data_IF_770208910700
#
_entry.id   IF_770208910700
#
_cell.length_a   1.000
_cell.length_b   1.000
_cell.length_c   1.000
_cell.angle_alpha   90.00
_cell.angle_beta   90.00
_cell.angle_gamma   90.00
#
_symmetry.space_group_name_H-M   'P 1'
#
loop_
_entity.id
_entity.type
_entity.pdbx_description
1 polymer ?
#
# COMPACT_ATOMS: atom_id res chain seq x y z
N UNK A 1 -44.87 -9.79 2.53
CA UNK A 1 -43.96 -8.47 2.55
C UNK A 1 -42.63 -8.36 2.31
N UNK A 2 -42.29 -8.69 3.93
CA UNK A 2 -40.29 -8.73 3.81
C UNK A 2 -39.68 -10.30 2.92
N UNK A 3 -40.68 -10.81 2.76
CA UNK A 3 -39.56 -11.95 2.36
C UNK A 3 -40.01 -11.69 0.17
N UNK A 4 -41.30 -11.00 0.51
CA UNK A 4 -41.37 -10.58 -1.33
C UNK A 4 -40.37 -9.48 -1.16
N UNK A 5 -39.90 -8.66 -1.15
CA UNK A 5 -38.58 -7.86 -0.63
C UNK A 5 -37.49 -8.33 -0.80
N UNK A 6 -37.29 -9.57 0.12
CA UNK A 6 -35.99 -9.72 0.05
C UNK A 6 -36.16 -10.21 -1.74
N UNK A 7 -36.55 -11.04 -2.32
CA UNK A 7 -36.97 -11.63 -3.26
C UNK A 7 -36.44 -10.62 -4.69
N UNK A 8 -37.25 -9.58 -4.69
CA UNK A 8 -37.02 -8.35 -5.37
C UNK A 8 -35.93 -7.91 -5.19
N UNK A 9 -35.50 -7.57 -3.89
CA UNK A 9 -34.06 -7.39 -3.63
C UNK A 9 -33.09 -8.16 -4.01
N UNK A 10 -33.26 -9.35 -4.19
CA UNK A 10 -32.09 -10.41 -4.89
C UNK A 10 -32.30 -10.40 -6.63
N UNK A 11 -33.45 -9.84 -7.10
CA UNK A 11 -33.68 -10.06 -8.38
C UNK A 11 -33.05 -8.66 -9.37
N UNK A 12 -32.88 -7.58 -8.31
CA UNK A 12 -32.24 -6.12 -8.23
C UNK A 12 -30.72 -6.43 -8.72
N UNK A 13 -30.28 -7.07 -7.32
CA UNK A 13 -28.85 -7.09 -7.25
C UNK A 13 -28.35 -8.47 -8.61
N UNK A 14 -29.12 -9.20 -8.88
CA UNK A 14 -29.34 -10.36 -10.06
C UNK A 14 -29.04 -9.18 -11.86
N UNK A 15 -30.00 -8.52 -11.88
CA UNK A 15 -30.30 -7.95 -13.00
C UNK A 15 -29.72 -6.59 -13.46
N UNK A 16 -29.46 -5.91 -12.13
CA UNK A 16 -28.69 -4.37 -12.41
C UNK A 16 -27.30 -4.49 -11.80
N UNK A 17 -26.72 -5.54 -11.61
CA UNK A 17 -25.12 -5.48 -11.07
C UNK A 17 -24.34 -5.36 -11.59
N UNK A 18 -24.29 -4.27 -12.63
CA UNK A 18 -23.49 -3.87 -13.25
C UNK A 18 -23.51 -2.40 -13.64
N UNK A 19 -24.67 -2.09 -12.99
CA UNK A 19 -24.83 -0.44 -13.04
C UNK A 19 -24.57 -0.06 -11.59
N UNK A 20 -24.76 -1.20 -10.49
CA UNK A 20 -24.88 -0.42 -9.01
C UNK A 20 -23.44 -0.39 -8.34
N UNK A 21 -23.01 1.03 -8.06
CA UNK A 21 -21.83 1.47 -8.06
C UNK A 21 -22.10 1.21 -6.26
N UNK A 22 -22.65 1.76 -5.44
CA UNK A 22 -23.08 2.20 -4.03
C UNK A 22 -24.27 1.76 -3.71
N UNK A 23 -23.60 1.16 -2.13
CA UNK A 23 -25.14 0.23 -1.10
C UNK A 23 -24.95 1.01 -0.10
N UNK A 24 -26.05 1.59 0.49
CA UNK A 24 -26.77 2.83 1.76
C UNK A 24 -27.66 2.08 2.39
N UNK A 25 -28.01 2.72 3.83
CA UNK A 25 -28.97 2.27 4.60
C UNK A 25 -29.74 3.80 4.79
N UNK A 26 -30.73 3.70 4.10
CA UNK A 26 -31.11 5.06 4.22
C UNK A 26 -32.59 5.92 5.28
N UNK A 27 -31.91 6.48 6.33
CA UNK A 27 -32.88 6.82 6.98
C UNK A 27 -34.30 8.10 6.82
N UNK A 28 -35.70 7.30 6.11
CA UNK A 28 -36.38 7.92 5.69
C UNK A 28 -36.87 8.64 6.78
N UNK A 29 -37.43 10.26 6.63
CA UNK A 29 -38.07 10.93 7.67
C UNK A 29 -39.50 10.79 7.77
N UNK A 30 -40.32 10.53 8.72
CA UNK A 30 -41.36 10.75 9.42
C UNK A 30 -42.61 9.92 8.09
N UNK A 31 -43.81 9.13 9.03
CA UNK A 31 -44.93 8.50 8.31
C UNK A 31 -45.59 9.36 7.06
N UNK A 32 -45.28 10.40 6.67
CA UNK A 32 -45.85 11.99 6.29
C UNK A 32 -45.26 11.75 4.31
N UNK A 33 -44.25 11.61 3.83
CA UNK A 33 -43.65 11.28 2.66
C UNK A 33 -43.90 10.36 2.01
N UNK A 34 -44.53 9.20 2.36
CA UNK A 34 -44.25 8.10 1.49
C UNK A 34 -45.89 7.89 0.66
N UNK A 35 -46.62 8.96 0.37
CA UNK A 35 -47.50 8.26 -1.01
C UNK A 35 -47.61 6.95 -1.34
N UNK A 36 -48.60 5.96 -1.16
CA UNK A 36 -48.70 4.67 -1.57
C UNK A 36 -47.10 3.44 -1.60
N UNK A 37 -47.37 2.84 -0.89
CA UNK A 37 -46.51 1.76 -0.51
C UNK A 37 -45.06 2.16 -0.02
N UNK A 38 -44.80 1.73 1.17
CA UNK A 38 -43.45 1.96 2.07
C UNK A 38 -42.46 1.32 1.41
N UNK A 39 -41.82 1.75 0.34
CA UNK A 39 -40.73 0.70 -0.13
C UNK A 39 -39.54 0.79 0.56
N UNK A 40 -39.18 -0.67 0.43
CA UNK A 40 -38.49 -1.36 1.68
C UNK A 40 -36.87 -0.74 0.82
N UNK A 41 -36.83 -0.49 -0.10
CA UNK A 41 -35.26 -0.46 -0.30
C UNK A 41 -35.80 0.57 -2.29
N UNK A 42 -34.27 1.41 -2.48
CA UNK A 42 -34.73 2.52 -3.82
C UNK A 42 -33.48 2.16 -4.55
N UNK A 43 -33.50 2.47 -6.04
CA UNK A 43 -32.77 2.45 -6.87
C UNK A 43 -32.82 4.51 -7.15
N UNK A 44 -32.37 4.70 -7.59
CA UNK A 44 -31.49 6.33 -7.82
C UNK A 44 -32.43 6.78 -9.43
N UNK A 45 -33.43 5.64 -9.72
CA UNK A 45 -34.18 5.64 -11.04
C UNK A 45 -33.70 4.76 -12.02
N UNK A 46 -34.18 4.36 -13.06
CA UNK A 46 -33.79 3.77 -14.55
C UNK A 46 -32.31 4.33 -15.08
N UNK A 47 -31.46 2.65 -14.86
CA UNK A 47 -30.27 3.22 -15.04
C UNK A 47 -29.59 3.44 -13.77
N UNK A 48 -30.10 3.88 -12.40
CA UNK A 48 -29.46 4.14 -11.29
C UNK A 48 -28.24 3.79 -10.67
N UNK A 49 -27.25 4.10 -10.16
CA UNK A 49 -25.96 3.46 -9.93
C UNK A 49 -26.25 3.24 -8.04
N UNK A 50 -27.20 4.34 -7.89
CA UNK A 50 -27.14 3.88 -6.25
C UNK A 50 -28.20 2.96 -5.36
N UNK A 51 -28.35 1.62 -4.37
CA UNK A 51 -28.90 0.93 -4.38
C UNK A 51 -29.25 1.71 -2.48
N UNK A 52 -30.58 2.23 -2.13
CA UNK A 52 -30.41 2.92 -0.85
C UNK A 52 -31.36 1.28 -0.33
N UNK A 53 -30.93 0.58 0.92
CA UNK A 53 -32.60 -0.09 1.69
C UNK A 53 -32.57 0.70 2.68
N UNK A 54 -34.27 1.18 3.14
CA UNK A 54 -34.78 1.95 4.45
C UNK A 54 -34.07 1.33 5.36
N UNK A 55 -33.67 2.02 6.58
CA UNK A 55 -32.80 1.53 7.63
C UNK A 55 -33.79 0.80 8.61
N UNK A 56 -35.54 1.79 8.69
CA UNK A 56 -36.29 1.10 9.22
C UNK A 56 -36.76 -0.42 8.76
N UNK A 57 -36.68 -0.97 7.82
CA UNK A 57 -37.08 -2.40 7.51
C UNK A 57 -35.51 -3.15 7.43
N UNK A 58 -34.43 -2.42 7.14
CA UNK A 58 -33.35 -3.41 7.15
C UNK A 58 -33.23 -4.84 7.99
N UNK A 59 -33.12 -4.59 9.32
CA UNK A 59 -33.22 -5.63 10.19
C UNK A 59 -34.81 -6.69 10.06
N UNK A 60 -35.47 -6.17 9.40
CA UNK A 60 -36.36 -7.26 9.09
C UNK A 60 -36.59 -7.93 7.73
N UNK A 61 -36.50 -6.96 6.80
CA UNK A 61 -35.64 -7.66 5.50
C UNK A 61 -34.18 -8.38 5.58
N UNK A 62 -33.50 -8.76 6.27
CA UNK A 62 -32.19 -9.42 6.95
C UNK A 62 -32.78 -10.47 7.57
N UNK A 63 -34.11 -10.70 8.18
CA UNK A 63 -34.48 -11.88 8.80
C UNK A 63 -35.33 -12.44 7.85
N UNK A 64 -35.89 -11.71 6.85
CA UNK A 64 -36.50 -12.42 5.89
C UNK A 64 -35.56 -13.59 5.01
N UNK A 65 -34.84 -12.91 4.44
CA UNK A 65 -33.67 -13.27 3.39
C UNK A 65 -32.46 -14.23 4.25
N UNK A 66 -32.72 -14.15 5.59
CA UNK A 66 -31.62 -14.97 5.91
C UNK A 66 -32.79 -16.38 6.16
N UNK A 67 -33.87 -16.26 6.88
CA UNK A 67 -35.01 -17.71 6.99
C UNK A 67 -35.28 -18.04 5.31
N UNK A 68 -35.38 -17.46 4.45
CA UNK A 68 -34.96 -17.88 3.15
C UNK A 68 -34.30 -18.65 2.44
N UNK A 69 -33.01 -17.98 3.31
CA UNK A 69 -31.47 -18.65 2.45
C UNK A 69 -31.23 -20.07 3.44
N UNK A 70 -31.81 -19.90 4.77
CA UNK A 70 -31.62 -21.09 5.77
C UNK A 70 -32.06 -22.29 5.45
N UNK A 71 -33.61 -21.81 4.82
CA UNK A 71 -34.36 -23.10 4.07
C UNK A 71 -34.37 -23.64 3.13
N UNK A 72 -33.74 -22.68 2.39
CA UNK A 72 -33.60 -23.14 0.89
C UNK A 72 -32.59 -24.26 0.42
N UNK A 73 -32.27 -24.67 -0.37
CA UNK A 73 -30.94 -25.96 -0.92
C UNK A 73 -29.83 -24.89 -1.51
N UNK A 74 -28.49 -24.67 -0.86
CA UNK A 74 -27.65 -24.64 -0.94
C UNK A 74 -27.07 -24.66 -2.49
N UNK A 75 -27.31 -25.45 -3.14
CA UNK A 75 -27.12 -25.62 -4.55
C UNK A 75 -27.79 -25.26 -5.41
N UNK A 76 -29.23 -24.37 -5.38
CA UNK A 76 -29.94 -23.80 -6.11
C UNK A 76 -29.61 -22.17 -6.30
N UNK A 77 -29.84 -21.63 -7.41
CA UNK A 77 -29.25 -20.26 -7.21
C UNK A 77 -29.96 -19.40 -6.41
N UNK A 78 -31.53 -19.44 -6.72
CA UNK A 78 -32.47 -18.72 -6.15
C UNK A 78 -32.23 -18.62 -4.22
N UNK A 79 -31.86 -19.59 -3.95
CA UNK A 79 -31.11 -19.56 -2.43
C UNK A 79 -29.46 -19.05 -2.44
N UNK A 80 -28.82 -18.93 -3.43
CA UNK A 80 -27.55 -17.85 -3.22
C UNK A 80 -27.99 -16.44 -4.35
N UNK A 81 -29.21 -16.19 -4.83
CA UNK A 81 -29.29 -14.76 -4.07
C UNK A 81 -29.72 -13.98 -3.19
N UNK A 82 -30.32 -15.42 -2.15
CA UNK A 82 -30.53 -14.81 -0.85
C UNK A 82 -29.65 -14.79 0.18
N UNK A 83 -28.03 -15.56 -0.35
CA UNK A 83 -27.55 -15.81 0.06
C UNK A 83 -26.63 -13.97 -0.05
N UNK A 84 -26.55 -13.09 -1.08
CA UNK A 84 -26.12 -12.09 -1.69
C UNK A 84 -26.82 -11.00 -0.73
N UNK A 85 -28.30 -10.85 -0.62
CA UNK A 85 -29.22 -10.23 0.08
C UNK A 85 -28.71 -10.15 1.29
N UNK A 86 -28.56 -11.55 2.37
CA UNK A 86 -27.81 -11.42 3.58
C UNK A 86 -26.55 -10.95 3.84
N UNK A 87 -25.67 -10.97 2.67
CA UNK A 87 -24.43 -10.42 3.06
C UNK A 87 -24.26 -9.40 2.33
N UNK A 88 -24.81 -8.18 1.49
CA UNK A 88 -25.26 -6.98 1.39
C UNK A 88 -25.57 -6.17 3.05
N UNK A 89 -26.68 -6.75 3.42
CA UNK A 89 -26.93 -6.57 4.95
C UNK A 89 -26.16 -6.57 5.87
N UNK A 90 -25.35 -7.71 5.76
CA UNK A 90 -24.41 -8.05 6.94
C UNK A 90 -23.03 -9.03 6.60
N UNK A 91 -22.32 -8.35 6.21
CA UNK A 91 -21.32 -8.98 5.61
C UNK A 91 -19.77 -9.72 6.13
N UNK A 92 -20.24 -9.55 7.81
CA UNK A 92 -19.42 -10.84 8.31
C UNK A 92 -19.86 -12.19 8.39
N UNK A 93 -21.36 -12.61 8.23
CA UNK A 93 -21.32 -13.66 8.46
C UNK A 93 -20.68 -15.04 7.37
N UNK A 94 -19.68 -14.68 7.99
CA UNK A 94 -18.27 -15.98 7.25
C UNK A 94 -19.03 -17.36 6.55
N UNK A 95 -19.83 -18.13 7.22
CA UNK A 95 -20.66 -19.55 6.59
C UNK A 95 -21.35 -18.83 5.80
N UNK A 96 -21.76 -18.00 5.35
CA UNK A 96 -22.43 -17.77 3.77
C UNK A 96 -21.78 -17.59 2.80
N UNK A 97 -20.76 -16.50 3.18
CA UNK A 97 -18.80 -16.39 2.54
C UNK A 97 -18.46 -17.86 2.35
N UNK A 98 -18.45 -18.56 2.91
CA UNK A 98 -17.71 -20.10 2.72
C UNK A 98 -18.81 -20.76 2.20
N UNK A 99 -20.48 -21.03 2.40
CA UNK A 99 -21.28 -21.33 1.29
C UNK A 99 -21.08 -21.24 -0.51
N UNK A 100 -20.82 -19.60 -0.57
CA UNK A 100 -20.58 -19.17 -2.01
C UNK A 100 -19.27 -19.64 -2.71
N UNK A 101 -18.14 -19.66 -1.89
CA UNK A 101 -17.20 -20.00 -2.13
C UNK A 101 -17.01 -22.06 -2.79
N UNK A 102 -18.11 -22.36 -1.99
CA UNK A 102 -18.77 -24.06 -2.59
C UNK A 102 -19.56 -23.95 -3.56
N UNK A 103 -20.12 -23.39 -3.59
CA UNK A 103 -21.39 -23.09 -5.01
C UNK A 103 -20.75 -22.81 -6.08
N UNK A 104 -19.40 -21.68 -6.29
CA UNK A 104 -18.93 -21.02 -7.35
C UNK A 104 -17.49 -21.74 -7.35
N UNK A 105 -17.00 -22.53 -6.69
CA UNK A 105 -15.72 -23.04 -6.79
C UNK A 105 -16.40 -24.69 -7.56
N UNK A 106 -17.50 -24.87 -7.31
CA UNK A 106 -17.73 -26.68 -8.19
C UNK A 106 -18.02 -26.20 -9.57
N UNK A 107 -18.58 -25.00 -10.10
CA UNK A 107 -18.89 -24.27 -11.19
C UNK A 107 -17.32 -23.42 -12.25
N UNK A 108 -16.64 -23.22 -11.38
CA UNK A 108 -15.43 -22.67 -11.43
C UNK A 108 -15.23 -21.85 -12.94
N UNK A 109 -16.44 -21.01 -13.05
CA UNK A 109 -17.04 -20.23 -14.49
C UNK A 109 -16.10 -19.09 -13.84
N UNK A 110 -15.53 -18.51 -15.01
CA UNK A 110 -14.76 -17.14 -14.95
C UNK A 110 -15.63 -15.89 -15.07
N UNK A 111 -16.52 -15.65 -15.79
CA UNK A 111 -17.54 -15.03 -15.81
C UNK A 111 -18.78 -14.51 -14.39
N UNK A 112 -19.11 -15.43 -13.91
CA UNK A 112 -19.45 -15.76 -12.39
C UNK A 112 -19.06 -15.54 -11.22
N UNK A 113 -17.08 -15.48 -11.28
CA UNK A 113 -16.07 -14.95 -10.41
C UNK A 113 -16.21 -13.53 -10.82
N UNK A 114 -16.31 -13.16 -11.92
CA UNK A 114 -15.77 -11.95 -12.28
C UNK A 114 -17.53 -11.22 -11.71
N UNK A 115 -18.80 -11.52 -12.18
CA UNK A 115 -19.77 -11.05 -11.11
C UNK A 115 -19.11 -10.86 -9.66
N UNK A 116 -19.04 -12.22 -8.92
CA UNK A 116 -18.58 -12.25 -7.68
C UNK A 116 -17.98 -10.89 -6.95
N UNK A 117 -16.67 -11.20 -8.08
CA UNK A 117 -16.16 -9.65 -7.47
C UNK A 117 -16.80 -8.26 -7.60
N UNK A 118 -17.53 -7.77 -8.52
CA UNK A 118 -18.61 -7.12 -8.79
C UNK A 118 -19.38 -6.87 -7.78
N UNK A 119 -20.13 -7.74 -7.27
CA UNK A 119 -20.82 -8.04 -5.84
C UNK A 119 -20.22 -7.82 -4.70
N UNK A 120 -18.42 -8.65 -4.75
CA UNK A 120 -18.15 -7.75 -3.31
C UNK A 120 -17.56 -6.19 -3.35
N UNK A 121 -17.59 -5.40 -4.76
CA UNK A 121 -17.65 -4.20 -4.59
C UNK A 121 -18.45 -3.38 -3.56
N UNK A 122 -20.14 -3.72 -4.35
CA UNK A 122 -21.06 -2.74 -3.74
C UNK A 122 -21.04 -3.51 -2.44
N UNK A 123 -20.85 -4.32 -1.84
CA UNK A 123 -20.72 -5.03 -0.48
C UNK A 123 -19.75 -3.91 0.61
N UNK A 124 -18.16 -3.79 0.05
CA UNK A 124 -17.61 -2.46 0.41
C UNK A 124 -18.02 -1.42 0.47
N UNK A 125 -18.28 -0.98 -0.55
CA UNK A 125 -19.04 0.00 -0.45
C UNK A 125 -19.44 1.33 0.86
N UNK A 126 -20.31 -0.21 1.14
CA UNK A 126 -21.00 -0.35 2.47
C UNK A 126 -20.06 -0.37 3.80
N UNK A 127 -19.18 -1.75 3.55
CA UNK A 127 -19.07 -2.82 4.96
C UNK A 127 -17.06 -2.55 4.55
N UNK A 128 -16.53 -1.80 4.16
CA UNK A 128 -15.58 -1.37 4.11
C UNK A 128 -14.46 -1.95 4.99
N UNK A 129 -15.04 -2.40 6.31
CA UNK A 129 -14.21 -2.95 7.71
C UNK A 129 -13.95 -4.70 7.07
N UNK A 130 -15.21 -5.14 6.63
CA UNK A 130 -15.42 -6.65 6.59
C UNK A 130 -14.23 -7.32 6.03
N UNK A 131 -13.59 -7.87 7.12
CA UNK A 131 -12.58 -8.85 6.87
C UNK A 131 -13.32 -10.64 6.48
N UNK A 132 -14.29 -10.71 6.49
CA UNK A 132 -14.59 -11.52 5.52
C UNK A 132 -14.81 -11.76 4.29
N UNK A 133 -15.36 -10.52 3.98
CA UNK A 133 -15.83 -9.97 2.53
C UNK A 133 -14.03 -9.42 1.95
N UNK A 134 -13.03 -9.23 2.51
CA UNK A 134 -11.68 -9.46 1.67
C UNK A 134 -11.08 -10.50 1.66
N UNK A 135 -11.31 -11.53 2.02
CA UNK A 135 -10.95 -13.07 1.87
C UNK A 135 -11.36 -13.61 1.12
N UNK A 136 -12.90 -13.06 1.03
CA UNK A 136 -13.63 -13.86 -0.10
C UNK A 136 -12.99 -13.36 -1.57
N UNK A 137 -13.11 -12.05 -1.52
CA UNK A 137 -12.86 -11.33 -2.76
C UNK A 137 -11.61 -11.77 -3.20
N UNK A 138 -10.06 -12.23 -2.26
CA UNK A 138 -9.27 -12.90 -2.64
C UNK A 138 -9.13 -14.06 -2.94
N UNK A 139 -9.96 -14.80 -2.66
CA UNK A 139 -10.18 -16.18 -3.01
C UNK A 139 -10.62 -16.23 -4.41
N UNK A 140 -11.48 -15.56 -4.59
CA UNK A 140 -12.34 -15.15 -6.12
C UNK A 140 -11.46 -15.20 -7.15
N UNK A 141 -10.72 -13.41 -7.13
CA UNK A 141 -9.80 -13.50 -7.77
C UNK A 141 -8.17 -14.31 -7.78
N UNK A 142 -7.75 -15.23 -6.63
CA UNK A 142 -7.09 -16.72 -7.09
C UNK A 142 -8.21 -17.79 -8.07
N UNK A 143 -9.21 -17.73 -7.77
CA UNK A 143 -10.19 -18.47 -8.52
C UNK A 143 -9.66 -18.41 -10.11
N UNK A 144 -10.15 -17.08 -10.66
CA UNK A 144 -9.19 -16.33 -12.14
C UNK A 144 -8.34 -16.66 -12.20
N UNK A 145 -7.44 -15.94 -11.57
CA UNK A 145 -6.17 -15.78 -11.93
C UNK A 145 -5.61 -17.13 -12.09
N UNK A 146 -5.76 -18.27 -11.53
CA UNK A 146 -5.85 -19.41 -11.47
C UNK A 146 -5.62 -20.48 -12.58
N UNK A 147 -6.73 -19.98 -13.08
CA UNK A 147 -7.16 -20.68 -14.23
C UNK A 147 -6.47 -19.84 -15.82
N UNK A 148 -6.50 -18.52 -15.22
CA UNK A 148 -5.39 -18.42 -16.36
C UNK A 148 -3.78 -18.68 -16.58
N UNK A 149 -3.34 -19.11 -15.51
CA UNK A 149 -2.12 -19.40 -15.13
C UNK A 149 -1.93 -20.96 -15.98
N UNK A 150 -2.93 -21.83 -15.78
CA UNK A 150 -3.20 -23.16 -15.73
C UNK A 150 -3.41 -23.31 -17.64
N UNK A 151 -3.83 -22.11 -18.21
CA UNK A 151 -4.20 -22.60 -19.55
C UNK A 151 -2.57 -21.96 -20.19
N UNK A 152 -1.49 -21.04 -20.30
CA UNK A 152 -0.43 -20.99 -20.53
C UNK A 152 0.41 -22.17 -20.52
N UNK A 153 0.38 -23.48 -19.23
CA UNK A 153 1.30 -23.86 -19.42
C UNK A 153 1.00 -25.61 -19.96
N UNK A 154 -0.66 -25.47 -20.60
CA UNK A 154 -0.59 -26.65 -21.29
C UNK A 154 -0.37 -27.02 -22.87
N UNK A 155 0.67 -26.99 -22.91
CA UNK A 155 0.76 -27.64 -24.75
C UNK A 155 2.09 -28.18 -24.66
N UNK A 156 2.58 -29.09 -24.48
CA UNK A 156 4.02 -29.21 -24.81
C UNK A 156 4.19 -30.88 -25.00
N UNK A 157 3.70 -32.17 -24.46
CA UNK A 157 4.01 -33.33 -24.90
C UNK A 157 2.90 -34.02 -26.26
N UNK A 158 3.71 -34.02 -27.74
CA UNK A 158 3.39 -34.72 -28.76
C UNK A 158 2.36 -34.25 -29.69
N UNK A 159 3.57 -33.52 -30.64
CA UNK A 159 3.02 -34.22 -32.46
C UNK A 159 3.95 -33.69 -33.35
N UNK A 160 5.07 -34.56 -33.36
CA UNK A 160 6.28 -34.06 -34.23
C UNK A 160 5.24 -34.39 -35.81
N UNK A 161 5.40 -33.40 -37.25
CA UNK A 161 5.63 -33.65 -37.66
C UNK A 161 4.17 -33.42 -38.65
N UNK A 162 4.05 -31.98 -39.45
CA UNK A 162 3.79 -32.06 -40.63
C UNK A 162 3.08 -30.43 -40.73
N UNK A 163 4.03 -29.66 -41.55
CA UNK A 163 3.51 -28.40 -42.08
C UNK A 163 3.95 -27.01 -41.99
N UNK A 164 5.00 -26.43 -42.49
CA UNK A 164 5.51 -25.27 -42.52
C UNK A 164 4.44 -24.02 -42.53
N UNK A 165 3.47 -24.08 -43.20
CA UNK A 165 2.80 -23.02 -43.32
C UNK A 165 1.27 -23.03 -42.61
N UNK A 166 0.98 -24.29 -42.25
CA UNK A 166 0.19 -24.16 -40.84
C UNK A 166 0.79 -23.64 -38.89
N UNK A 167 1.69 -23.99 -39.21
CA UNK A 167 2.33 -23.54 -38.09
C UNK A 167 2.34 -21.47 -37.52
N UNK A 168 2.72 -21.15 -38.66
CA UNK A 168 2.65 -19.57 -39.08
C UNK A 168 1.03 -19.01 -38.75
N UNK A 169 -0.01 -20.00 -38.72
CA UNK A 169 -1.28 -19.36 -38.77
C UNK A 169 -1.67 -19.85 -36.74
N UNK A 170 -1.20 -21.29 -36.45
CA UNK A 170 -1.31 -21.52 -35.30
C UNK A 170 -0.23 -20.97 -34.69
N UNK A 171 0.81 -20.08 -34.58
CA UNK A 171 1.46 -19.09 -34.10
C UNK A 171 1.03 -18.00 -33.39
N UNK A 172 0.45 -17.75 -34.66
CA UNK A 172 -0.20 -16.40 -34.33
C UNK A 172 -1.51 -15.97 -33.69
N UNK A 173 -2.52 -17.19 -33.87
CA UNK A 173 -3.49 -17.35 -33.24
C UNK A 173 -3.27 -17.63 -31.58
N UNK A 174 -1.79 -18.27 -31.50
CA UNK A 174 -1.63 -18.39 -29.92
C UNK A 174 -1.06 -16.80 -29.33
N UNK A 175 -0.52 -16.17 -29.91
CA UNK A 175 0.02 -14.79 -29.75
C UNK A 175 -1.06 -14.03 -29.22
N UNK A 176 -1.99 -14.01 -30.07
CA UNK A 176 -3.19 -13.10 -29.95
C UNK A 176 -3.86 -13.86 -28.28
N UNK A 177 -4.34 -14.82 -28.59
CA UNK A 177 -4.84 -15.62 -27.16
C UNK A 177 -3.67 -15.17 -26.04
N UNK A 178 -2.80 -15.11 -26.59
CA UNK A 178 -1.53 -14.87 -25.32
C UNK A 178 -1.72 -13.46 -24.56
N UNK A 179 -2.17 -12.42 -25.51
CA UNK A 179 -1.96 -11.07 -25.63
C UNK A 179 -3.29 -11.05 -24.73
N UNK A 180 -4.23 -11.61 -25.51
CA UNK A 180 -5.92 -11.22 -24.43
C UNK A 180 -6.12 -11.82 -23.38
N UNK A 181 -5.22 -13.00 -22.99
CA UNK A 181 -5.25 -13.45 -21.56
C UNK A 181 -4.47 -12.36 -20.54
N UNK A 182 -3.60 -11.71 -21.07
CA UNK A 182 -2.81 -10.89 -20.44
C UNK A 182 -3.54 -9.64 -19.83
N UNK A 183 -4.27 -9.03 -21.01
CA UNK A 183 -4.93 -7.79 -21.00
C UNK A 183 -5.90 -7.99 -19.96
N UNK A 184 -6.76 -9.25 -20.39
CA UNK A 184 -7.84 -9.50 -19.52
C UNK A 184 -7.61 -9.78 -18.30
N UNK A 185 -5.97 -10.22 -17.49
CA UNK A 185 -5.52 -9.98 -16.11
C UNK A 185 -5.05 -8.60 -15.93
N UNK A 186 -4.11 -7.84 -16.62
CA UNK A 186 -4.14 -6.68 -16.20
C UNK A 186 -5.25 -5.44 -15.64
N UNK A 187 -6.31 -5.83 -16.91
CA UNK A 187 -7.88 -5.19 -16.43
C UNK A 187 -8.13 -5.52 -15.19
N UNK A 188 -8.42 -6.77 -14.95
CA UNK A 188 -8.82 -7.37 -13.06
C UNK A 188 -8.19 -6.18 -12.43
N UNK A 189 -6.48 -7.17 -12.72
CA UNK A 189 -5.53 -6.36 -11.25
C UNK A 189 -5.95 -4.85 -11.06
N UNK A 190 -6.06 -4.38 -12.13
CA UNK A 190 -6.49 -2.63 -12.11
C UNK A 190 -7.74 -2.09 -11.41
N UNK A 191 -8.02 -2.78 -11.07
CA UNK A 191 -9.59 -2.60 -10.69
C UNK A 191 -9.50 -2.96 -9.62
N UNK A 192 -8.52 -4.29 -9.37
CA UNK A 192 -8.00 -4.51 -7.77
C UNK A 192 -7.70 -3.55 -6.83
N UNK A 193 -6.72 -2.77 -7.38
CA UNK A 193 -6.12 -1.58 -7.00
C UNK A 193 -7.31 -0.81 -7.13
N UNK A 194 -8.02 -0.35 -7.88
CA UNK A 194 -8.95 0.85 -7.82
C UNK A 194 -10.21 0.99 -6.94
N UNK A 195 -10.18 -0.88 -6.26
CA UNK A 195 -11.36 -0.46 -5.21
C UNK A 195 -10.95 -0.37 -3.85
N UNK A 196 -9.35 -0.86 -3.70
CA UNK A 196 -8.46 -0.57 -2.79
C UNK A 196 -8.19 1.17 -2.75
N UNK A 197 -7.92 2.00 -3.31
CA UNK A 197 -7.93 2.99 -3.54
C UNK A 197 -9.24 3.92 -3.17
N UNK A 198 -10.61 3.52 -3.27
CA UNK A 198 -11.75 3.62 -3.17
C UNK A 198 -12.51 3.43 -1.69
N UNK A 199 -12.05 2.51 -1.18
CA UNK A 199 -12.26 2.22 -0.07
C UNK A 199 -11.03 2.27 1.10
N UNK A 200 -10.06 3.03 0.41
CA UNK A 200 -9.05 4.15 1.35
C UNK A 200 -9.05 5.34 1.47
N UNK A 201 -10.06 6.21 0.51
CA UNK A 201 -10.39 7.37 0.51
C UNK A 201 -11.94 7.23 1.47
N UNK A 202 -12.92 6.60 1.53
CA UNK A 202 -13.78 6.50 2.45
C UNK A 202 -13.24 6.04 4.14
N UNK A 203 -12.13 5.51 3.86
CA UNK A 203 -11.49 4.86 5.16
C UNK A 203 -10.09 4.84 5.23
N UNK A 204 -8.92 6.05 5.48
CA UNK A 204 -7.84 6.13 4.93
C UNK A 204 -7.40 4.98 5.77
N UNK A 205 -7.67 4.64 6.83
CA UNK A 205 -6.99 3.17 7.74
C UNK A 205 -7.62 1.75 7.70
N UNK A 206 -8.00 1.98 6.66
CA UNK A 206 -8.59 0.41 6.02
C UNK A 206 -7.81 -0.90 6.01
N UNK A 207 -7.16 -1.01 7.03
CA UNK A 207 -5.85 -2.33 7.64
C UNK A 207 -5.83 -3.61 6.03
N UNK A 208 -7.31 -4.01 6.10
CA UNK A 208 -7.86 -4.83 5.03
C UNK A 208 -7.61 -4.86 3.59
N UNK A 209 -7.92 -3.60 3.06
CA UNK A 209 -7.45 -2.82 1.78
C UNK A 209 -6.20 -2.90 1.69
N UNK A 210 -5.51 -2.24 2.81
CA UNK A 210 -4.08 -1.76 2.48
C UNK A 210 -3.27 -3.66 2.51
N UNK A 211 -3.86 -4.33 3.31
CA UNK A 211 -3.37 -5.71 3.42
C UNK A 211 -3.30 -6.63 1.50
N UNK A 212 -4.88 -6.40 1.56
CA UNK A 212 -5.09 -7.00 -0.08
C UNK A 212 -4.47 -6.27 -1.18
N UNK A 213 -4.40 -5.07 -0.95
CA UNK A 213 -3.19 -3.87 -1.58
C UNK A 213 -1.96 -4.89 -2.31
N UNK A 214 -1.56 -5.15 -1.37
CA UNK A 214 0.13 -5.72 -1.01
C UNK A 214 -0.09 -7.17 -1.81
N UNK A 215 -1.34 -8.13 -1.59
CA UNK A 215 -1.22 -9.47 -2.37
C UNK A 215 -1.46 -9.18 -3.52
N UNK A 216 -1.64 -7.85 -4.06
CA UNK A 216 -2.03 -7.74 -5.46
C UNK A 216 -0.84 -7.45 -6.40
N UNK A 217 -0.35 -6.43 -5.21
CA UNK A 217 1.32 -6.02 -5.84
C UNK A 217 2.13 -7.13 -6.40
N UNK A 218 2.15 -8.32 -5.42
CA UNK A 218 2.71 -9.27 -5.64
C UNK A 218 2.70 -9.98 -6.77
N UNK A 219 1.52 -10.35 -7.84
CA UNK A 219 0.90 -10.46 -8.91
C UNK A 219 1.81 -9.63 -9.82
N UNK A 220 2.29 -8.74 -9.92
CA UNK A 220 2.94 -7.58 -10.64
C UNK A 220 4.35 -7.96 -10.66
N UNK A 221 5.22 -8.65 -9.77
CA UNK A 221 6.08 -8.91 -9.49
C UNK A 221 6.51 -9.68 -9.50
N UNK A 222 6.02 -10.67 -9.64
CA UNK A 222 6.48 -12.13 -10.02
C UNK A 222 6.85 -12.28 -11.40
N UNK A 223 5.22 -12.20 -12.40
CA UNK A 223 6.34 -11.93 -13.96
C UNK A 223 7.47 -10.98 -13.88
N UNK A 224 7.42 -9.96 -12.97
CA UNK A 224 8.41 -8.71 -13.97
C UNK A 224 8.66 -8.61 -15.43
N UNK A 225 7.24 -8.82 -15.97
CA UNK A 225 7.49 -8.05 -17.35
C UNK A 225 7.60 -6.40 -17.29
N UNK A 226 7.84 -5.98 -18.80
CA UNK A 226 8.15 -4.50 -18.75
C UNK A 226 6.59 -4.08 -18.45
N UNK A 227 6.15 -4.30 -18.74
CA UNK A 227 3.93 -4.11 -18.35
C UNK A 227 3.99 -4.20 -16.73
N UNK A 228 4.21 -5.31 -16.02
CA UNK A 228 4.39 -5.55 -14.66
C UNK A 228 4.87 -4.05 -14.28
N UNK A 229 6.17 -3.57 -14.70
CA UNK A 229 7.09 -2.64 -14.10
C UNK A 229 6.91 -1.04 -14.40
N UNK A 230 6.04 -1.21 -15.53
CA UNK A 230 5.29 0.19 -15.93
C UNK A 230 3.41 0.16 -15.05
N UNK A 231 3.36 -0.64 -14.67
CA UNK A 231 1.72 -0.83 -13.80
C UNK A 231 2.51 -0.18 -12.22
N UNK A 232 3.78 -0.73 -12.20
CA UNK A 232 4.46 -0.81 -10.55
C UNK A 232 4.86 0.52 -10.37
N UNK A 233 5.30 1.07 -11.64
CA UNK A 233 5.41 2.45 -11.72
C UNK A 233 4.77 3.44 -11.90
N UNK A 234 3.22 3.42 -11.92
CA UNK A 234 2.16 4.05 -12.00
C UNK A 234 1.79 3.98 -10.91
N UNK A 235 1.30 3.38 -9.97
CA UNK A 235 1.04 2.96 -8.44
C UNK A 235 1.83 3.68 -7.78
N UNK A 236 3.24 3.11 -8.01
CA UNK A 236 4.15 4.86 -7.26
C UNK A 236 3.75 6.05 -7.45
N UNK A 237 3.71 6.71 -8.55
CA UNK A 237 3.21 7.84 -8.66
C UNK A 237 2.29 7.87 -8.23
N UNK A 238 0.70 7.27 -7.97
CA UNK A 238 -0.48 6.94 -7.08
C UNK A 238 -0.20 7.43 -5.73
N UNK A 239 0.58 6.34 -5.13
CA UNK A 239 0.75 6.57 -3.67
C UNK A 239 1.62 7.73 -3.41
N UNK A 240 2.38 8.32 -4.25
CA UNK A 240 2.90 9.48 -4.10
C UNK A 240 2.03 10.86 -4.00
N UNK A 241 1.17 10.71 -5.11
CA UNK A 241 0.38 11.55 -5.04
C UNK A 241 -1.01 11.91 -3.53
N UNK A 242 -1.00 10.33 -3.23
CA UNK A 242 -1.60 10.20 -1.84
C UNK A 242 -0.85 10.38 -0.87
N UNK A 243 0.11 10.16 -0.18
CA UNK A 243 0.17 10.49 1.16
C UNK A 243 0.95 11.64 1.26
N UNK A 244 1.31 12.51 -0.59
CA UNK A 244 1.56 14.44 0.03
C UNK A 244 0.33 14.64 1.14
N UNK A 245 -0.89 14.11 0.67
CA UNK A 245 -2.42 14.68 1.30
C UNK A 245 -2.81 14.40 2.43
N UNK A 246 -2.07 12.96 2.56
CA UNK A 246 -2.24 12.48 3.91
C UNK A 246 -1.01 11.88 4.83
N UNK A 247 -0.14 12.85 5.36
CA UNK A 247 1.36 12.91 5.76
C UNK A 247 1.43 11.66 7.42
N UNK A 248 0.03 11.26 7.64
CA UNK A 248 -0.27 10.00 8.79
C UNK A 248 -0.53 8.84 8.38
N UNK A 249 -1.10 8.72 7.08
CA UNK A 249 -0.94 7.51 6.67
C UNK A 249 -0.13 6.26 6.54
N UNK A 250 0.35 5.41 7.62
CA UNK A 250 1.34 4.97 7.90
C UNK A 250 1.53 3.55 6.99
N UNK A 251 0.23 3.16 6.43
CA UNK A 251 -0.18 1.95 5.63
C UNK A 251 0.11 2.35 4.29
N UNK A 252 -0.42 3.66 3.98
CA UNK A 252 0.34 3.78 2.26
C UNK A 252 1.87 4.00 2.04
N UNK A 253 2.41 4.53 3.28
CA UNK A 253 4.02 4.70 3.29
C UNK A 253 4.83 3.15 3.12
N UNK A 254 3.73 2.18 3.61
CA UNK A 254 4.48 0.75 3.79
C UNK A 254 4.04 0.36 2.71
N UNK A 255 2.87 0.60 2.28
CA UNK A 255 2.71 0.11 0.70
C UNK A 255 3.73 0.73 -0.39
N UNK A 256 3.94 1.75 -0.40
CA UNK A 256 5.04 3.06 -1.54
C UNK A 256 6.52 1.64 -0.64
N UNK A 257 7.23 1.75 0.42
CA UNK A 257 7.99 0.34 0.46
C UNK A 257 8.00 -0.89 -0.21
N UNK A 258 6.64 -1.33 -0.38
CA UNK A 258 6.38 -2.64 -0.89
C UNK A 258 6.63 -2.67 -2.84
N UNK A 259 6.36 -1.53 -3.33
CA UNK A 259 6.04 -0.83 -4.52
C UNK A 259 7.52 -0.70 -5.28
N UNK A 260 8.16 0.03 -4.24
CA UNK A 260 9.64 0.30 -4.72
C UNK A 260 10.72 -1.24 -4.32
N UNK A 261 10.53 -2.07 -3.74
CA UNK A 261 11.13 -3.58 -3.74
C UNK A 261 10.72 -4.27 -4.71
N UNK A 262 9.49 -4.46 -4.94
CA UNK A 262 9.39 -5.02 -6.08
C UNK A 262 9.86 -4.39 -7.71
N UNK A 263 9.87 -3.08 -7.71
CA UNK A 263 10.30 -2.36 -8.53
C UNK A 263 12.32 -2.60 -8.62
N UNK A 264 12.91 -3.48 -7.31
CA UNK A 264 13.67 -3.64 -7.36
C UNK A 264 15.26 -2.40 -6.62
N UNK A 265 14.05 -1.71 -5.74
CA UNK A 265 14.65 -0.42 -5.11
C UNK A 265 15.16 0.61 -5.97
N UNK A 266 15.13 0.98 -7.45
CA UNK A 266 15.28 1.85 -8.33
C UNK A 266 16.18 2.83 -7.54
N UNK A 267 17.63 3.35 -7.69
CA UNK A 267 18.54 4.36 -6.92
C UNK A 267 17.35 5.88 -7.29
N UNK A 268 17.45 6.45 -8.52
CA UNK A 268 16.39 7.22 -8.55
C UNK A 268 15.00 7.35 -7.95
N UNK A 269 14.81 6.45 -7.68
CA UNK A 269 12.87 6.35 -7.41
C UNK A 269 13.87 6.11 -5.50
N UNK A 270 14.72 5.85 -5.15
CA UNK A 270 14.66 5.97 -3.92
C UNK A 270 15.01 7.10 -3.40
N UNK A 271 16.00 7.87 -4.06
CA UNK A 271 16.52 9.07 -3.82
C UNK A 271 15.85 10.26 -4.01
N UNK A 272 14.77 10.38 -4.95
CA UNK A 272 13.14 10.78 -5.42
C UNK A 272 12.11 10.87 -4.28
N UNK A 273 12.45 9.27 -2.93
CA UNK A 273 11.43 9.41 -2.37
C UNK A 273 11.85 9.85 -1.19
N UNK A 274 13.25 9.45 -0.81
CA UNK A 274 13.87 10.21 0.17
C UNK A 274 13.35 11.94 0.18
N UNK A 275 14.05 12.23 -0.95
CA UNK A 275 13.87 13.47 -0.72
C UNK A 275 12.73 14.10 -0.47
N UNK A 276 11.77 13.61 -1.17
CA UNK A 276 10.12 13.75 -0.86
C UNK A 276 10.18 13.92 0.73
N UNK A 277 10.07 12.58 1.31
CA UNK A 277 9.68 12.59 2.84
C UNK A 277 10.56 13.31 3.62
N UNK A 278 12.01 14.02 3.33
CA UNK A 278 12.60 14.86 4.03
C UNK A 278 11.90 15.78 4.40
N UNK A 279 11.54 16.75 2.78
CA UNK A 279 10.80 18.09 2.67
C UNK A 279 8.92 17.93 3.52
N UNK A 280 8.66 16.60 3.52
CA UNK A 280 7.10 16.34 3.97
C UNK A 280 7.60 16.68 5.48
N UNK A 281 8.93 16.00 6.03
CA UNK A 281 9.13 15.77 8.06
C UNK A 281 9.64 17.22 7.51
N UNK A 282 10.16 18.22 7.38
CA UNK A 282 10.13 19.49 7.79
C UNK A 282 8.70 20.23 7.76
N UNK A 283 8.11 19.81 7.22
CA UNK A 283 6.87 20.88 6.81
C UNK A 283 6.07 20.46 7.90
N UNK A 284 5.92 18.92 8.19
CA UNK A 284 5.10 18.24 8.94
C UNK A 284 5.72 17.29 10.01
N UNK A 285 6.83 18.06 10.55
CA UNK A 285 8.03 17.18 11.75
C UNK A 285 6.73 16.04 12.95
N UNK A 286 5.95 16.82 13.30
CA UNK A 286 4.84 15.72 14.23
C UNK A 286 4.36 14.62 13.81
N UNK A 287 4.71 14.15 12.66
CA UNK A 287 4.08 12.70 12.07
C UNK A 287 5.14 11.77 11.84
N UNK A 288 4.76 10.80 13.14
CA UNK A 288 6.04 10.34 13.12
C UNK A 288 5.77 8.63 12.05
N UNK A 289 4.70 8.70 11.05
CA UNK A 289 4.79 7.98 9.75
C UNK A 289 5.13 8.19 8.89
N UNK A 290 5.73 9.75 8.97
CA UNK A 290 6.72 10.23 7.65
C UNK A 290 8.35 9.86 8.48
N UNK A 291 8.76 9.83 9.49
CA UNK A 291 10.04 9.44 10.69
C UNK A 291 10.04 8.04 10.04
N UNK A 292 8.81 7.02 10.19
CA UNK A 292 9.18 5.81 10.29
C UNK A 292 9.07 4.93 8.74
N UNK A 293 8.38 5.88 7.55
CA UNK A 293 8.83 5.86 6.35
C UNK A 293 9.80 5.89 5.87
N UNK A 294 10.53 7.35 6.28
CA UNK A 294 12.16 7.74 5.97
C UNK A 294 13.24 6.63 6.33
N UNK A 295 12.70 5.44 7.60
CA UNK A 295 13.39 4.81 8.29
C UNK A 295 13.61 3.55 7.04
N UNK A 296 12.30 3.48 6.53
CA UNK A 296 12.17 2.08 5.69
C UNK A 296 13.27 2.25 4.12
N UNK A 297 12.83 3.46 3.68
CA UNK A 297 13.75 4.31 2.30
C UNK A 297 15.22 3.95 2.68
N UNK A 298 15.76 4.41 3.91
CA UNK A 298 17.26 4.28 4.35
C UNK A 298 17.66 2.91 4.32
N UNK A 299 16.88 2.36 5.24
CA UNK A 299 16.83 0.73 5.04
C UNK A 299 17.49 0.81 3.64
N UNK A 300 15.91 0.53 2.71
CA UNK A 300 16.26 0.42 1.29
C UNK A 300 17.44 0.25 0.42
N UNK A 301 17.81 1.58 0.34
CA UNK A 301 19.12 2.23 0.22
C UNK A 301 20.39 1.23 0.78
N UNK A 302 20.43 1.41 2.17
CA UNK A 302 21.65 0.58 2.80
C UNK A 302 21.82 -1.06 2.29
N UNK A 303 20.40 -1.13 1.91
CA UNK A 303 20.29 -2.94 1.35
C UNK A 303 20.90 -3.00 -0.04
N UNK A 304 20.90 -1.98 -0.71
CA UNK A 304 21.46 -1.85 -1.84
C UNK A 304 22.99 -1.55 -2.24
N UNK A 305 23.63 -1.30 -0.87
CA UNK A 305 24.89 -0.85 -0.54
C UNK A 305 25.32 -2.38 -0.47
N UNK A 306 25.13 -3.17 0.67
CA UNK A 306 25.64 -4.34 0.60
C UNK A 306 25.78 -4.90 -0.47
N UNK A 307 25.25 -4.96 -1.70
CA UNK A 307 25.73 -5.59 -2.22
C UNK A 307 26.62 -5.68 -3.50
N UNK A 308 27.13 -4.05 -2.74
CA UNK A 308 28.16 -3.81 -3.35
C UNK A 308 29.68 -3.64 -2.51
N UNK A 309 30.58 -3.21 -2.76
CA UNK A 309 31.23 -2.78 -1.61
C UNK A 309 31.61 -1.79 -0.79
N UNK A 310 30.09 -1.37 -0.65
CA UNK A 310 30.04 0.12 -0.27
C UNK A 310 29.85 0.10 1.30
N UNK A 311 29.23 -0.73 1.64
CA UNK A 311 29.11 -0.14 3.23
C UNK A 311 30.37 0.01 4.14
N UNK A 312 31.50 -0.39 3.76
CA UNK A 312 32.70 -0.02 4.78
C UNK A 312 33.13 1.40 4.14
N UNK A 313 32.96 1.80 2.94
CA UNK A 313 33.13 3.28 2.81
C UNK A 313 32.11 4.41 3.34
N UNK A 314 31.00 3.61 3.16
CA UNK A 314 29.50 4.76 3.76
C UNK A 314 29.94 4.80 5.03
N UNK A 315 30.45 3.85 5.97
CA UNK A 315 30.56 3.82 7.20
C UNK A 315 31.65 4.10 7.88
N UNK A 316 32.76 4.20 6.83
CA UNK A 316 34.07 4.97 6.90
C UNK A 316 33.97 6.31 6.38
N UNK A 317 33.34 6.99 5.74
CA UNK A 317 32.77 8.25 5.52
C UNK A 317 31.90 9.03 6.28
N UNK A 318 30.97 8.65 6.92
CA UNK A 318 30.20 8.80 8.28
C UNK A 318 31.18 8.79 9.27
N UNK A 319 32.35 8.11 9.54
CA UNK A 319 33.44 8.10 10.42
C UNK A 319 34.52 9.06 10.34
N UNK A 320 34.73 9.72 9.14
CA UNK A 320 35.72 10.19 8.78
C UNK A 320 35.38 11.71 7.89
N UNK A 321 34.34 11.70 7.20
CA UNK A 321 34.02 12.92 6.88
C UNK A 321 33.53 13.55 8.46
N UNK A 322 33.84 14.73 8.65
CA UNK A 322 33.49 15.36 9.70
C UNK A 322 32.12 15.60 10.32
N UNK A 323 31.41 14.60 11.07
CA UNK A 323 30.70 14.61 11.58
C UNK A 323 30.08 15.88 12.71
N UNK A 324 31.40 16.40 13.07
CA UNK A 324 31.77 18.11 13.34
C UNK A 324 31.56 19.11 12.36
N UNK A 325 31.54 18.67 11.43
CA UNK A 325 31.31 19.63 9.99
C UNK A 325 30.32 19.24 9.36
N UNK A 326 29.17 18.77 9.91
CA UNK A 326 28.00 19.05 9.99
C UNK A 326 27.57 20.29 10.79
N UNK A 327 27.80 21.44 9.90
CA UNK A 327 27.41 22.79 9.89
C UNK A 327 25.85 22.56 9.78
N UNK A 328 25.16 22.30 11.03
CA UNK A 328 23.86 22.72 10.84
C UNK A 328 23.43 23.85 9.74
N UNK A 329 23.64 23.63 8.79
CA UNK A 329 22.97 24.14 7.38
C UNK A 329 21.31 24.34 7.76
N UNK A 330 21.19 25.41 8.13
CA UNK A 330 19.73 26.25 8.46
C UNK A 330 18.77 26.20 7.19
N UNK A 331 20.17 26.45 6.16
CA UNK A 331 19.45 27.06 5.06
C UNK A 331 18.95 25.67 4.13
N UNK A 332 19.37 24.51 4.13
CA UNK A 332 18.77 23.08 3.58
C UNK A 332 17.55 23.32 4.19
N UNK A 333 17.59 23.60 5.62
CA UNK A 333 16.12 23.34 6.10
C UNK A 333 14.79 23.95 5.17
N UNK A 334 15.34 25.50 5.26
CA UNK A 334 14.88 26.65 4.80
C UNK A 334 14.42 26.50 3.22
N UNK A 335 14.87 25.98 2.13
CA UNK A 335 14.93 25.57 1.05
C UNK A 335 14.44 24.36 0.69
N UNK A 336 14.26 23.02 1.82
CA UNK A 336 13.47 22.07 1.81
C UNK A 336 11.74 22.43 2.38
N UNK A 337 11.95 23.57 3.31
CA UNK A 337 10.56 23.71 3.34
C UNK A 337 9.92 24.84 2.42
N UNK A 338 10.72 25.86 1.78
CA UNK A 338 10.31 26.91 0.76
C UNK A 338 10.01 25.79 -0.73
N UNK A 339 11.01 24.65 -1.34
CA UNK A 339 10.55 24.32 -2.07
C UNK A 339 9.13 23.65 -2.12
N UNK A 340 8.78 23.85 -3.73
CA UNK A 340 7.52 23.63 -3.86
C UNK A 340 7.20 21.84 -4.37
N UNK A 341 6.19 21.30 -3.46
CA UNK A 341 5.82 20.18 -3.20
C UNK A 341 5.30 19.57 -4.51
N UNK A 342 5.00 20.47 -5.68
CA UNK A 342 4.69 20.09 -6.89
C UNK A 342 5.56 18.95 -7.52
N UNK A 343 4.70 18.21 -8.00
CA UNK A 343 5.34 17.17 -8.33
C UNK A 343 5.63 16.58 -9.53
N UNK A 344 6.94 17.38 -9.86
CA UNK A 344 7.53 17.49 -11.52
C UNK A 344 7.95 15.93 -11.34
N UNK A 345 7.27 15.53 -12.28
CA UNK A 345 7.50 13.61 -12.78
C UNK A 345 8.94 13.84 -13.76
N UNK A 346 10.09 13.94 -12.83
CA UNK A 346 11.22 14.18 -13.58
C UNK A 346 11.48 12.62 -14.14
N UNK A 347 10.79 12.14 -15.42
CA UNK A 347 11.07 10.87 -16.14
C UNK A 347 12.78 11.04 -16.20
N UNK A 348 13.72 10.48 -15.52
CA UNK A 348 14.91 10.49 -16.18
C UNK A 348 15.10 8.93 -16.74
N UNK A 349 15.32 9.43 -17.85
CA UNK A 349 15.19 8.33 -19.09
C UNK A 349 17.33 7.55 -18.96
N UNK A 350 18.01 8.70 -18.28
CA UNK A 350 19.54 8.29 -18.40
C UNK A 350 19.53 7.29 -17.07
N UNK A 351 20.01 6.58 -17.63
CA UNK A 351 21.05 5.35 -16.27
C UNK A 351 21.77 5.99 -16.28
N UNK A 352 22.08 7.11 -15.05
CA UNK A 352 23.35 7.58 -14.35
C UNK A 352 24.41 6.84 -14.05
N UNK A 353 23.89 5.42 -13.17
CA UNK A 353 24.64 4.69 -12.42
C UNK A 353 25.30 3.73 -12.94
N UNK A 354 26.21 3.59 -14.07
CA UNK A 354 27.31 2.79 -14.41
C UNK A 354 28.60 2.78 -14.47
N UNK A 355 28.53 3.79 -13.24
CA UNK A 355 30.51 4.10 -12.27
C UNK A 355 30.48 3.72 -11.25
N UNK A 356 31.55 3.58 -11.02
CA UNK A 356 31.46 3.41 -9.44
C UNK A 356 31.80 4.73 -8.31
N UNK A 357 31.09 5.49 -8.58
CA UNK A 357 30.83 7.42 -7.63
C UNK A 357 29.28 6.80 -7.13
N UNK A 358 28.72 5.37 -7.20
CA UNK A 358 27.34 5.31 -6.28
C UNK A 358 27.45 5.43 -5.13
N UNK A 359 28.54 4.80 -4.28
CA UNK A 359 29.17 4.66 -2.94
C UNK A 359 28.99 6.12 -2.44
N UNK A 360 29.61 7.52 -3.01
CA UNK A 360 29.83 8.40 -2.63
C UNK A 360 28.42 9.48 -2.42
N UNK A 361 27.92 9.30 -3.81
CA UNK A 361 26.50 10.04 -3.69
C UNK A 361 25.42 9.30 -2.45
N UNK A 362 25.41 7.96 -2.25
CA UNK A 362 24.45 7.42 -1.16
C UNK A 362 25.02 7.73 0.32
N UNK A 363 26.39 8.26 0.35
CA UNK A 363 26.98 8.46 1.59
C UNK A 363 26.65 10.07 1.94
N UNK A 364 26.49 10.82 0.86
CA UNK A 364 26.09 11.94 0.87
C UNK A 364 24.88 12.28 1.51
N UNK A 365 23.72 11.48 0.78
CA UNK A 365 22.43 11.48 0.98
C UNK A 365 22.33 11.19 2.51
N UNK A 366 23.13 9.83 3.07
CA UNK A 366 22.94 9.54 4.58
C UNK A 366 23.29 10.96 5.39
N UNK A 367 24.66 11.61 4.83
CA UNK A 367 25.05 12.61 5.38
C UNK A 367 24.34 13.39 6.07
N UNK A 368 23.32 14.34 4.41
CA UNK A 368 21.88 14.94 4.44
C UNK A 368 21.27 14.97 5.37
N UNK A 369 20.73 13.38 5.06
CA UNK A 369 19.69 12.98 6.28
C UNK A 369 19.93 13.08 7.67
N UNK A 370 21.03 12.33 8.17
CA UNK A 370 21.05 13.07 9.68
C UNK A 370 21.68 14.37 10.05
N UNK A 371 21.77 15.13 8.92
CA UNK A 371 21.71 16.51 9.09
C UNK A 371 20.47 16.98 9.63
N UNK A 372 19.69 16.77 8.69
CA UNK A 372 18.28 17.03 8.89
C UNK A 372 17.67 16.66 10.24
N UNK A 373 17.65 15.51 10.50
CA UNK A 373 17.10 14.94 11.89
C UNK A 373 17.55 15.36 12.53
N UNK A 374 19.06 15.54 12.49
CA UNK A 374 19.58 16.64 14.15
C UNK A 374 19.14 18.16 14.27
N UNK A 375 19.06 18.92 12.69
CA UNK A 375 18.31 20.53 12.89
C UNK A 375 17.07 19.66 13.62
N UNK A 376 16.10 19.01 12.83
CA UNK A 376 14.63 19.09 13.24
C UNK A 376 14.86 18.42 15.03
N UNK A 377 15.69 17.68 15.41
CA UNK A 377 15.50 17.59 17.00
C UNK A 377 16.00 19.19 17.87
N UNK A 378 16.96 19.54 17.20
CA UNK A 378 17.44 21.02 18.06
C UNK A 378 16.61 22.14 17.72
N UNK A 379 16.60 22.56 16.47
CA UNK A 379 15.15 23.43 16.71
C UNK A 379 13.94 23.35 17.44
N UNK A 380 13.85 24.19 18.46
CA UNK A 380 12.65 24.65 18.97
C UNK A 380 11.41 25.14 18.52
N UNK A 381 11.53 25.55 17.05
CA UNK A 381 10.59 25.75 16.05
C UNK A 381 10.05 25.04 15.15
N UNK A 382 10.97 24.56 14.96
CA UNK A 382 10.57 23.04 13.91
C UNK A 382 10.20 21.66 14.75
N UNK A 383 10.71 21.69 16.13
CA UNK A 383 10.40 20.61 16.91
C UNK A 383 9.55 21.39 18.30
N UNK A 384 8.55 21.95 17.37
CA UNK A 384 6.87 22.46 17.90
C UNK A 384 6.44 21.89 19.46
N UNK A 385 6.91 20.34 19.39
CA UNK A 385 6.77 19.33 20.70
C UNK A 385 7.87 18.19 20.81
N UNK A 386 7.91 17.98 22.14
CA UNK A 386 8.43 16.84 22.37
C UNK A 386 8.74 15.09 21.68
N UNK A 387 7.66 15.31 21.57
CA UNK A 387 7.46 13.98 20.29
C UNK A 387 8.20 14.19 18.88
N UNK A 388 8.45 15.27 18.62
CA UNK A 388 9.40 15.51 17.64
C UNK A 388 10.34 14.98 17.25
N UNK A 389 11.65 15.45 18.40
CA UNK A 389 12.62 15.86 18.81
C UNK A 389 12.59 13.85 19.37
N UNK A 390 11.85 13.28 20.02
CA UNK A 390 11.74 11.90 19.85
C UNK A 390 11.82 11.26 18.53
N UNK A 391 11.39 11.59 17.46
CA UNK A 391 10.83 10.95 16.09
C UNK A 391 11.90 11.21 15.05
N UNK A 392 12.96 12.38 15.12
CA UNK A 392 13.69 12.61 14.72
C UNK A 392 15.00 12.04 15.27
N UNK A 393 15.58 11.75 16.71
CA UNK A 393 15.90 11.07 17.12
C UNK A 393 16.18 9.71 16.97
N UNK A 394 15.25 8.91 17.23
CA UNK A 394 14.83 7.97 16.73
C UNK A 394 14.87 7.09 15.38
N UNK A 395 14.67 8.48 14.67
CA UNK A 395 15.47 8.28 13.42
C UNK A 395 16.91 8.31 12.70
N UNK A 396 17.71 9.34 13.38
CA UNK A 396 18.89 9.39 13.75
C UNK A 396 19.69 7.92 13.86
N UNK A 397 19.02 7.34 15.05
CA UNK A 397 19.36 6.01 16.33
C UNK A 397 19.57 5.00 14.71
N UNK A 398 17.96 5.22 14.14
CA UNK A 398 17.79 3.94 13.32
C UNK A 398 18.94 3.93 12.24
N UNK A 399 19.11 4.72 11.61
CA UNK A 399 20.39 5.22 10.32
C UNK A 399 21.39 4.69 10.79
N UNK A 400 22.28 4.92 11.87
CA UNK A 400 23.06 4.68 12.28
C UNK A 400 23.27 3.22 12.96
N UNK A 401 22.03 2.40 13.53
CA UNK A 401 22.23 0.83 13.72
C UNK A 401 22.23 0.02 12.46
N UNK A 402 21.40 0.64 11.06
CA UNK A 402 21.37 0.00 10.37
C UNK A 402 22.25 -0.28 9.18
N UNK A 403 23.21 1.12 9.26
CA UNK A 403 24.55 1.43 8.76
C UNK A 403 25.70 0.04 9.66
N UNK A 404 25.69 0.30 10.63
CA UNK A 404 26.69 -0.89 10.90
C UNK A 404 26.13 -1.93 11.11
N UNK A 405 24.87 -2.76 11.09
CA UNK A 405 24.47 -3.77 10.76
C UNK A 405 24.67 -4.36 9.51
N UNK A 406 24.62 -3.55 8.66
CA UNK A 406 24.57 -3.71 6.90
C UNK A 406 25.71 -4.23 6.51
N UNK A 407 26.82 -3.48 7.35
CA UNK A 407 27.82 -3.15 7.74
C UNK A 407 28.64 -4.80 7.70
N UNK A 408 28.48 -5.13 8.43
CA UNK A 408 28.62 -5.97 9.64
C UNK A 408 29.59 -5.81 10.55
N UNK A 409 29.62 -4.60 10.49
CA UNK A 409 30.71 -3.87 11.93
C UNK A 409 30.28 -3.70 12.73
N UNK A 410 31.26 -3.95 14.42
CA UNK A 410 30.40 -3.83 15.80
C UNK A 410 30.53 -2.04 15.76
N UNK A 411 29.28 -1.62 16.64
CA UNK A 411 29.24 -0.11 16.74
C UNK A 411 30.08 0.30 17.75
N UNK A 412 31.08 1.34 17.34
CA UNK A 412 32.18 1.84 18.17
C UNK A 412 31.44 1.92 19.78
N UNK A 413 32.93 2.11 20.89
CA UNK A 413 31.90 1.58 22.00
C UNK A 413 31.41 3.26 22.31
N UNK A 414 32.07 4.47 21.92
CA UNK A 414 31.73 5.54 22.27
C UNK A 414 30.48 5.83 21.60
N UNK A 415 29.91 5.30 20.24
CA UNK A 415 28.38 5.62 20.23
C UNK A 415 27.69 4.62 20.44
N UNK A 416 28.52 3.45 20.76
CA UNK A 416 26.86 2.42 21.73
C UNK A 416 27.03 3.18 23.13
N UNK A 417 27.61 3.97 23.72
CA UNK A 417 27.73 4.82 25.14
C UNK A 417 26.28 5.66 24.96
N UNK A 418 26.74 6.64 23.93
CA UNK A 418 25.81 7.31 23.05
C UNK A 418 24.70 7.25 22.87
N UNK A 419 24.58 6.04 21.78
CA UNK A 419 22.90 5.74 21.82
C UNK A 419 22.28 5.15 22.93
N UNK A 420 22.91 4.70 23.65
CA UNK A 420 22.19 4.65 25.23
C UNK A 420 21.66 5.82 26.29
N UNK A 421 22.41 7.13 26.20
CA UNK A 421 22.37 8.38 26.65
C UNK A 421 20.99 8.87 26.13
N UNK A 422 20.79 8.65 25.15
CA UNK A 422 19.66 9.24 24.10
C UNK A 422 18.40 8.71 24.70
N UNK A 423 17.67 9.50 24.66
CA UNK A 423 16.30 9.09 25.66
C UNK A 423 15.92 7.90 24.89
N UNK A 424 15.66 6.94 25.46
CA UNK A 424 14.73 5.68 25.00
C UNK A 424 13.36 6.00 24.78
N UNK A 425 12.60 6.08 23.82
CA UNK A 425 11.53 5.58 23.81
C UNK A 425 10.38 5.67 24.51
N UNK A 426 10.17 5.66 26.15
CA UNK A 426 9.76 5.70 27.11
C UNK A 426 9.26 6.77 27.28
N UNK A 427 8.19 7.19 27.26
CA UNK A 427 7.44 8.41 27.84
C UNK A 427 7.87 9.29 29.09
N UNK A 428 8.49 10.00 28.74
CA UNK A 428 9.15 11.10 30.05
C UNK A 428 9.55 12.20 29.57
N UNK A 429 9.78 13.74 30.23
CA UNK A 429 9.79 14.74 30.02
C UNK A 429 11.49 14.43 29.60
N UNK A 430 11.71 15.22 28.34
CA UNK A 430 13.47 15.19 28.69
C UNK A 430 13.85 16.82 29.41
N UNK A 431 14.92 15.71 29.89
CA UNK A 431 15.66 16.93 31.12
C UNK A 431 16.53 18.04 30.08
N UNK A 432 17.01 19.11 30.55
CA UNK A 432 17.63 19.95 29.62
C UNK A 432 19.19 19.36 29.68
N UNK A 433 19.60 18.71 30.44
CA UNK A 433 20.78 18.30 30.12
C UNK A 433 21.31 17.53 28.03
N UNK A 434 19.56 17.10 27.82
CA UNK A 434 19.67 17.15 26.48
C UNK A 434 20.50 17.75 25.68
N UNK A 435 20.43 19.29 25.69
CA UNK A 435 21.02 20.71 25.10
C UNK A 435 22.56 20.34 24.80
N UNK A 436 22.49 20.20 26.52
CA UNK A 436 24.28 20.00 26.64
C UNK A 436 24.62 18.79 25.87
N UNK A 437 24.25 17.39 25.66
CA UNK A 437 24.15 16.34 24.93
C UNK A 437 24.50 16.76 23.41
N UNK A 438 23.66 17.25 22.93
CA UNK A 438 23.92 17.99 21.63
C UNK A 438 25.18 18.94 21.30
N UNK A 439 25.55 19.52 22.30
CA UNK A 439 26.52 20.41 22.48
C UNK A 439 28.15 19.52 22.26
N UNK A 440 28.06 18.15 23.69
CA UNK A 440 28.99 17.31 24.04
C UNK A 440 29.04 16.18 22.94
N UNK A 441 27.88 16.06 22.03
CA UNK A 441 28.02 15.36 20.31
C UNK A 441 28.53 16.48 19.47
N UNK A 442 28.87 17.14 19.27
CA UNK A 442 29.22 18.69 18.67
C UNK A 442 30.82 18.09 18.93
N UNK A 443 31.11 18.09 20.38
CA UNK A 443 32.89 17.91 21.16
C UNK A 443 33.33 16.28 20.67
N UNK A 444 32.51 15.24 21.19
CA UNK A 444 32.83 14.13 20.97
C UNK A 444 32.70 13.35 19.63
N UNK A 445 31.82 14.04 18.62
CA UNK A 445 32.24 13.49 17.44
C UNK A 445 33.73 14.06 16.62
N UNK A 446 33.90 15.41 17.67
CA UNK A 446 35.67 16.08 16.88
C UNK A 446 36.17 15.58 17.15
N UNK A 447 36.52 15.17 18.53
CA UNK A 447 37.42 14.50 20.04
C UNK A 447 37.71 13.30 19.12
N UNK A 448 36.50 11.94 18.64
CA UNK A 448 37.07 10.97 18.05
C UNK A 448 37.16 10.51 16.39
N UNK A 449 37.23 12.14 15.89
CA UNK A 449 37.95 12.02 14.19
C UNK A 449 39.52 12.64 14.98
N UNK A 450 39.93 12.98 15.53
CA UNK A 450 41.52 13.18 15.97
C UNK A 450 41.74 11.86 15.69
N UNK A 451 41.14 11.09 16.65
CA UNK A 451 41.78 9.74 16.98
C UNK A 451 41.64 8.59 15.76
N UNK A 452 40.97 9.09 15.05
CA UNK A 452 40.83 7.91 13.91
C UNK A 452 41.58 8.72 12.65
N UNK A 453 41.75 10.09 12.69
CA UNK A 453 42.93 10.47 11.77
C UNK A 453 43.94 10.44 12.18
N UNK A 454 44.25 9.78 13.34
CA UNK A 454 45.91 9.28 13.96
C UNK A 454 45.81 8.09 13.21
N UNK A 455 44.96 7.00 13.45
CA UNK A 455 44.83 5.69 12.85
C UNK A 455 44.75 5.53 11.59
N UNK A 456 44.92 6.28 10.45
CA UNK A 456 45.01 5.77 9.09
C UNK A 456 45.88 6.64 8.45
#
# INVERSE_FOLDING_TARGET
MMETAARELAHVLRSQQTTLDEFGLVALAGEEDLGEAKKVFFTDGDGGSKLGVDLGSGAALYRAARTLYETGNKEEESTQDMAKVVLLLSADYETVWNVRKMYLGKRNNVEELLDEIRFTDLVLSKHYKSAPTWVHRHWALQQILGQHLNKEQGHDEGEDNIGSKRQSLDDRNRDERTKENRLQRDTILQHELEICQRVAASYYRCYNAWSYRAEILGYFDAHNSMEDRKALHHERLRLRSWFVRHVSDHSAMNQMLCVLRALGNPPDALEAEITLASRLAVRYPGHEALWRYKRGLVYSLLQRCSEESAPIHIVAHLCSGPLASLELDLSLVDSMAEADLNIELTQSNHDPWADSGDCARFAQILQDELTLALVCASDHTCARSEEQRRCALGYVMHVLRSSFRVSGRAIPSYLATWLRRLPHARAGPLNPANDSLLAAWAEAVSASLEHIAQLS
#
